data_IF_345845042823
#
_entry.id   IF_345845042823
#
_cell.length_a   1.000
_cell.length_b   1.000
_cell.length_c   1.000
_cell.angle_alpha   90.00
_cell.angle_beta   90.00
_cell.angle_gamma   90.00
#
_symmetry.space_group_name_H-M   'P 1'
#
loop_
_entity.id
_entity.type
_entity.pdbx_description
1 polymer ?
#
# COMPACT_ATOMS: atom_id res chain seq x y z
N UNK A 1 -8.77 15.88 -34.50
CA UNK A 1 -9.87 14.35 -33.56
C UNK A 1 -9.23 14.93 -32.13
N UNK A 2 -10.46 14.73 -31.37
CA UNK A 2 -10.30 15.84 -30.10
C UNK A 2 -9.04 14.42 -29.19
N UNK A 3 -8.43 15.00 -28.29
CA UNK A 3 -7.28 14.33 -27.85
C UNK A 3 -7.69 13.03 -26.92
N UNK A 4 -8.88 13.19 -26.41
CA UNK A 4 -9.90 12.23 -25.57
C UNK A 4 -10.07 11.85 -26.49
N UNK A 5 -10.96 11.28 -27.46
CA UNK A 5 -11.45 10.48 -28.86
C UNK A 5 -10.48 9.88 -28.66
N UNK A 6 -9.23 10.19 -29.11
CA UNK A 6 -8.14 9.38 -29.76
C UNK A 6 -7.29 8.51 -28.50
N UNK A 7 -7.56 8.89 -26.90
CA UNK A 7 -7.07 8.25 -26.36
C UNK A 7 -8.12 7.38 -25.93
N UNK A 8 -9.11 7.08 -26.08
CA UNK A 8 -9.99 5.52 -25.82
C UNK A 8 -10.36 4.98 -27.30
N UNK A 9 -10.12 5.73 -28.31
CA UNK A 9 -10.03 4.56 -29.21
C UNK A 9 -8.31 3.62 -28.97
N UNK A 10 -7.29 4.49 -28.74
CA UNK A 10 -5.94 3.56 -28.47
C UNK A 10 -6.03 2.60 -27.40
N UNK A 11 -7.01 2.88 -26.30
CA UNK A 11 -7.28 1.77 -25.34
C UNK A 11 -8.04 0.33 -25.61
N UNK A 12 -8.80 1.18 -26.69
CA UNK A 12 -9.69 -0.43 -27.55
C UNK A 12 -8.51 -0.93 -28.46
N UNK A 13 -7.63 -0.53 -29.16
CA UNK A 13 -6.65 -0.52 -29.99
C UNK A 13 -5.43 -1.40 -29.38
N UNK A 14 -4.92 -1.44 -28.45
CA UNK A 14 -3.88 -1.83 -27.38
C UNK A 14 -4.84 -2.34 -26.14
N UNK A 15 -5.82 -3.07 -26.70
CA UNK A 15 -6.27 -4.10 -25.37
C UNK A 15 -5.37 -5.34 -24.54
N UNK A 16 -4.84 -5.39 -25.07
CA UNK A 16 -3.82 -6.24 -24.16
C UNK A 16 -2.60 -5.74 -23.56
N UNK A 17 -2.46 -4.79 -24.11
CA UNK A 17 -1.27 -3.77 -23.01
C UNK A 17 -2.07 -3.52 -22.16
N UNK A 18 -3.49 -2.86 -22.29
CA UNK A 18 -4.31 -2.13 -20.88
C UNK A 18 -4.68 -3.35 -20.23
N UNK A 19 -5.16 -4.72 -20.64
CA UNK A 19 -5.40 -5.42 -19.61
C UNK A 19 -3.98 -6.29 -19.11
N UNK A 20 -2.87 -6.25 -19.09
CA UNK A 20 -1.60 -6.75 -18.40
C UNK A 20 -1.60 -5.84 -17.55
N UNK A 21 -1.56 -3.96 -17.69
CA UNK A 21 -0.89 -2.89 -17.38
C UNK A 21 -2.32 -3.06 -16.33
N UNK A 22 -3.55 -3.11 -16.39
CA UNK A 22 -4.53 -3.68 -15.12
C UNK A 22 -4.35 -4.14 -14.60
N UNK A 23 -3.82 -5.23 -14.39
CA UNK A 23 -3.35 -6.37 -13.76
C UNK A 23 -2.35 -6.32 -12.81
N UNK A 24 -1.74 -5.78 -13.68
CA UNK A 24 -0.52 -4.95 -12.36
C UNK A 24 -0.69 -4.11 -11.37
N UNK A 25 -1.61 -2.95 -12.23
CA UNK A 25 -2.60 -1.75 -11.16
C UNK A 25 -3.01 -2.56 -10.58
N UNK A 26 -4.16 -3.45 -10.56
CA UNK A 26 -4.85 -4.32 -9.30
C UNK A 26 -4.01 -4.51 -8.47
N UNK A 27 -2.46 -5.54 -8.52
CA UNK A 27 -2.02 -6.31 -7.47
C UNK A 27 -1.38 -5.05 -7.05
N UNK A 28 -0.69 -3.76 -7.32
CA UNK A 28 -0.32 -2.87 -6.53
C UNK A 28 -1.24 -2.18 -6.21
N UNK A 29 -2.81 -1.62 -6.32
CA UNK A 29 -3.16 -0.58 -5.71
C UNK A 29 -3.99 -1.91 -4.54
N UNK A 30 -4.03 -3.00 -4.50
CA UNK A 30 -4.37 -4.03 -3.18
C UNK A 30 -3.88 -4.41 -2.61
N UNK A 31 -2.56 -4.44 -2.67
CA UNK A 31 -1.53 -4.80 -2.31
C UNK A 31 -0.94 -3.42 -1.51
N UNK A 32 -0.95 -2.41 -2.07
CA UNK A 32 -0.67 -0.94 -1.22
C UNK A 32 -1.18 -0.67 -0.40
N UNK A 33 -3.00 -0.38 -0.86
CA UNK A 33 -3.74 -0.51 0.19
C UNK A 33 -3.80 -1.14 1.28
N UNK A 34 -3.71 -2.46 1.11
CA UNK A 34 -3.52 -3.74 2.37
C UNK A 34 -2.46 -3.13 3.31
N UNK A 35 -1.43 -2.49 2.68
CA UNK A 35 0.19 -2.31 3.48
C UNK A 35 -0.57 -1.12 4.21
N UNK A 36 -1.06 0.19 3.81
CA UNK A 36 -1.30 0.92 4.24
C UNK A 36 -2.12 0.91 5.66
N UNK A 37 -3.34 0.05 5.06
CA UNK A 37 -4.51 -0.54 6.53
C UNK A 37 -3.81 -1.05 7.71
N UNK A 38 -2.93 -1.60 7.23
CA UNK A 38 -2.34 -2.40 8.29
C UNK A 38 -0.99 -1.97 9.15
N UNK A 39 -0.42 -1.24 8.29
CA UNK A 39 0.61 0.28 9.15
C UNK A 39 -0.06 1.01 9.77
N UNK A 40 -1.59 1.32 9.67
CA UNK A 40 -2.28 2.21 10.43
C UNK A 40 -2.79 1.48 11.65
N UNK A 41 -2.69 0.15 11.60
CA UNK A 41 -3.35 -0.78 12.41
C UNK A 41 -2.59 -0.57 13.07
N UNK A 42 -1.44 -1.30 13.20
CA UNK A 42 -0.03 -1.25 14.48
C UNK A 42 0.63 0.29 14.65
N UNK A 43 0.46 1.71 13.84
CA UNK A 43 0.38 2.32 14.52
C UNK A 43 -0.58 2.60 15.61
N UNK A 44 -2.01 2.88 15.38
CA UNK A 44 -2.92 2.71 16.61
C UNK A 44 -2.65 2.11 17.78
N UNK A 45 -2.21 0.64 17.39
CA UNK A 45 -1.59 -0.21 18.78
C UNK A 45 -0.74 0.23 19.68
N UNK A 46 0.41 0.61 18.67
CA UNK A 46 1.41 1.24 18.86
C UNK A 46 1.65 2.49 19.87
N UNK A 47 1.19 3.35 19.69
CA UNK A 47 0.35 4.47 20.07
C UNK A 47 -0.56 4.38 21.49
N UNK A 48 -1.60 3.23 21.43
CA UNK A 48 -2.16 3.01 22.59
C UNK A 48 -1.45 2.41 23.85
N UNK A 49 -0.25 1.55 22.71
CA UNK A 49 0.53 0.79 23.45
C UNK A 49 1.49 1.77 24.51
N UNK A 50 2.39 2.69 23.91
CA UNK A 50 3.06 3.23 24.39
C UNK A 50 2.42 4.24 25.48
N UNK A 51 1.24 4.85 25.61
CA UNK A 51 0.30 5.66 26.05
C UNK A 51 -0.10 4.77 27.43
N UNK A 52 -0.27 3.81 27.51
CA UNK A 52 -0.75 2.92 28.39
C UNK A 52 0.95 2.68 29.41
N UNK A 53 1.57 2.09 28.73
CA UNK A 53 3.18 2.17 29.24
C UNK A 53 3.04 3.47 30.52
N UNK A 54 3.34 4.75 29.90
CA UNK A 54 3.29 5.81 30.32
C UNK A 54 2.43 6.14 31.31
N UNK A 55 1.12 5.19 31.72
CA UNK A 55 0.49 5.90 32.57
C UNK A 55 0.80 4.54 33.56
N UNK A 56 1.66 3.74 33.39
CA UNK A 56 1.76 2.17 34.41
C UNK A 56 3.34 2.95 34.73
N UNK A 57 3.56 3.38 34.10
CA UNK A 57 5.07 3.91 34.66
C UNK A 57 5.17 5.36 35.67
N UNK A 58 4.88 6.77 35.34
CA UNK A 58 4.30 7.51 35.72
C UNK A 58 3.82 7.07 37.33
N UNK A 59 3.00 6.10 37.55
CA UNK A 59 2.46 5.54 38.90
C UNK A 59 3.49 4.48 39.30
N UNK A 60 4.27 3.73 39.07
CA UNK A 60 4.97 2.91 39.50
C UNK A 60 6.71 3.48 39.65
N UNK A 61 7.51 4.10 39.27
CA UNK A 61 8.59 4.28 39.05
C UNK A 61 9.50 3.13 38.94
N UNK A 62 8.80 1.99 37.88
CA UNK A 62 9.52 0.63 37.87
C UNK A 62 9.32 0.51 36.15
N UNK A 63 10.20 1.92 35.78
CA UNK A 63 10.43 1.60 33.87
C UNK A 63 11.39 0.25 34.09
N UNK A 64 12.20 0.25 34.39
CA UNK A 64 13.20 -1.02 34.83
C UNK A 64 12.95 -2.35 34.55
N UNK A 65 12.25 -2.75 35.48
CA UNK A 65 11.66 -4.36 35.62
C UNK A 65 11.14 -4.97 34.49
N UNK A 66 10.58 -4.27 33.41
CA UNK A 66 9.91 -5.45 32.61
C UNK A 66 10.45 -5.62 31.22
N UNK A 67 11.07 -5.95 31.16
CA UNK A 67 11.95 -6.34 29.32
C UNK A 67 11.03 -7.12 29.06
N UNK A 68 9.76 -7.65 29.56
CA UNK A 68 8.94 -7.95 28.47
C UNK A 68 7.95 -6.97 27.77
N UNK A 69 7.76 -5.91 28.32
CA UNK A 69 7.08 -4.96 27.95
C UNK A 69 8.33 -3.91 26.56
N UNK A 70 9.08 -3.70 26.99
CA UNK A 70 10.15 -3.62 25.94
C UNK A 70 10.21 -4.00 24.79
N UNK A 71 10.32 -5.47 24.96
CA UNK A 71 10.77 -6.23 24.12
C UNK A 71 9.16 -6.18 23.21
N UNK A 72 8.24 -6.69 23.24
CA UNK A 72 6.64 -5.98 22.88
C UNK A 72 6.86 -4.39 21.98
N UNK A 73 7.24 -3.94 22.93
CA UNK A 73 7.18 -2.42 21.87
C UNK A 73 8.30 -2.32 20.42
N UNK A 74 9.07 -3.10 20.78
CA UNK A 74 10.20 -3.12 19.77
C UNK A 74 9.88 -3.98 18.99
N UNK A 75 9.01 -5.52 19.12
CA UNK A 75 8.34 -6.07 18.11
C UNK A 75 7.04 -5.30 16.93
N UNK A 76 5.98 -4.76 17.82
CA UNK A 76 5.15 -2.91 17.42
C UNK A 76 6.31 -2.42 16.47
N UNK A 77 7.44 -1.74 16.85
CA UNK A 77 8.12 -0.61 16.25
C UNK A 77 8.81 -1.34 14.81
N UNK A 78 8.94 -2.81 15.22
CA UNK A 78 9.83 -3.52 13.68
C UNK A 78 8.31 -3.14 12.52
N UNK A 79 7.52 -4.17 13.15
CA UNK A 79 6.46 -4.24 11.92
C UNK A 79 5.99 -3.11 11.50
N UNK A 80 5.65 -1.75 12.13
CA UNK A 80 5.64 -0.61 11.89
C UNK A 80 6.18 0.05 10.80
N UNK A 81 7.80 -0.21 10.87
CA UNK A 81 8.90 -0.04 9.79
C UNK A 81 9.11 -1.24 8.80
N UNK A 82 8.56 -2.22 8.83
CA UNK A 82 8.32 -3.10 7.71
C UNK A 82 7.55 -2.88 6.90
N UNK A 83 6.18 -2.73 7.31
CA UNK A 83 5.39 -2.37 6.47
C UNK A 83 5.55 -1.15 5.63
N UNK A 84 6.17 0.06 5.90
CA UNK A 84 6.54 1.21 5.48
C UNK A 84 7.80 0.96 4.71
N UNK A 85 8.48 0.28 4.79
CA UNK A 85 9.35 -0.54 3.92
C UNK A 85 8.63 -1.41 2.79
N UNK A 86 7.92 -1.90 3.05
CA UNK A 86 7.14 -2.58 1.62
C UNK A 86 6.16 -1.62 1.42
N UNK A 87 5.35 -1.13 1.75
CA UNK A 87 4.82 -0.02 0.81
C UNK A 87 6.20 0.58 -0.36
N UNK A 88 7.15 1.25 0.34
CA UNK A 88 8.00 1.90 -0.18
C UNK A 88 8.74 0.77 -1.72
N UNK A 89 9.05 -0.58 -1.09
CA UNK A 89 9.20 -1.56 -2.14
C UNK A 89 7.74 -1.68 -3.22
N UNK A 90 6.75 -1.67 -2.39
CA UNK A 90 5.52 -1.95 -3.55
C UNK A 90 5.74 -0.73 -4.84
N UNK A 91 5.35 0.48 -4.05
CA UNK A 91 6.06 1.63 -5.13
C UNK A 91 6.86 1.86 -5.66
N UNK A 92 8.20 1.25 -5.47
CA UNK A 92 9.03 1.80 -6.33
C UNK A 92 9.06 0.02 -7.56
N UNK A 93 8.30 -0.99 -7.01
CA UNK A 93 8.56 -2.43 -8.11
C UNK A 93 7.75 -1.63 -9.12
N UNK A 94 6.48 -1.24 -8.54
CA UNK A 94 5.37 -0.52 -10.07
C UNK A 94 5.86 0.33 -10.42
N UNK A 95 6.99 1.47 -9.96
CA UNK A 95 7.31 2.34 -11.26
C UNK A 95 7.97 1.80 -12.28
N UNK A 96 9.24 0.26 -11.72
CA UNK A 96 9.56 0.10 -12.67
C UNK A 96 9.20 -1.07 -14.10
N UNK A 97 8.16 -1.87 -13.22
CA UNK A 97 7.22 -2.02 -14.17
C UNK A 97 6.35 -1.06 -15.17
N UNK A 98 5.78 -0.29 -14.85
CA UNK A 98 5.40 0.77 -15.63
C UNK A 98 6.63 1.55 -16.41
N UNK A 99 7.66 1.71 -16.07
CA UNK A 99 8.68 1.55 -17.44
C UNK A 99 9.12 0.44 -18.17
N UNK A 100 9.48 -0.17 -17.93
CA UNK A 100 9.08 -1.87 -18.48
C UNK A 100 8.40 -1.39 -19.47
N UNK A 101 6.77 -1.53 -19.45
CA UNK A 101 5.82 -1.59 -20.07
C UNK A 101 5.78 -0.54 -20.83
N UNK A 102 5.96 0.70 -20.58
CA UNK A 102 6.00 1.81 -21.53
C UNK A 102 7.12 1.76 -22.69
N UNK A 103 8.36 1.56 -22.32
CA UNK A 103 9.04 0.59 -22.80
C UNK A 103 9.17 0.27 -23.90
N UNK A 104 8.65 -1.56 -23.66
CA UNK A 104 8.28 -2.23 -24.51
C UNK A 104 6.98 -1.63 -25.51
N UNK A 105 5.78 -0.85 -25.09
CA UNK A 105 4.93 -0.21 -25.64
C UNK A 105 5.33 0.63 -26.62
N UNK A 106 6.79 1.77 -26.47
CA UNK A 106 7.07 2.56 -27.38
C UNK A 106 7.97 1.69 -28.48
N UNK A 107 8.54 0.33 -28.18
CA UNK A 107 9.30 -0.32 -29.20
C UNK A 107 7.98 -1.20 -29.69
N UNK A 108 7.20 -1.60 -29.38
CA UNK A 108 5.93 -2.06 -30.17
C UNK A 108 5.56 -1.18 -31.68
N UNK A 109 5.18 0.36 -30.74
CA UNK A 109 4.39 1.34 -31.64
C UNK A 109 5.34 2.10 -32.17
N UNK A 110 6.41 2.17 -32.60
CA UNK A 110 7.41 3.14 -33.25
C UNK A 110 6.85 3.29 -34.05
N UNK A 111 6.20 2.44 -34.91
CA UNK A 111 5.76 3.39 -36.58
C UNK A 111 4.65 4.02 -36.39
N UNK A 112 3.94 4.14 -35.32
CA UNK A 112 2.45 4.84 -35.02
C UNK A 112 2.96 6.50 -35.01
N UNK A 113 4.36 5.98 -33.78
CA UNK A 113 4.70 7.85 -33.33
C UNK A 113 5.75 8.33 -34.60
N UNK A 114 6.16 7.85 -35.48
CA UNK A 114 6.86 7.78 -37.00
C UNK A 114 6.01 8.38 -37.51
N UNK A 115 4.86 8.51 -37.84
CA UNK A 115 3.67 8.71 -38.29
C UNK A 115 3.38 10.23 -37.80
N UNK A 116 3.21 10.16 -36.87
CA UNK A 116 2.86 11.48 -35.78
C UNK A 116 4.17 13.00 -36.07
N UNK A 117 5.00 12.20 -35.86
CA UNK A 117 5.98 13.03 -36.34
C UNK A 117 6.11 13.85 -37.89
N UNK A 118 6.02 12.66 -38.82
CA UNK A 118 5.75 12.67 -39.95
C UNK A 118 4.94 13.71 -40.13
N UNK A 119 3.65 13.78 -39.64
CA UNK A 119 2.18 14.62 -39.47
C UNK A 119 2.42 15.50 -38.86
N UNK A 120 3.70 16.19 -38.46
CA UNK A 120 4.01 17.76 -37.97
C UNK A 120 3.85 17.79 -36.54
N UNK A 121 3.35 16.61 -35.31
CA UNK A 121 3.26 16.28 -34.15
C UNK A 121 4.46 16.97 -33.32
N UNK A 122 4.73 17.93 -32.29
CA UNK A 122 5.60 18.01 -31.50
C UNK A 122 5.64 16.73 -30.64
N UNK A 123 7.13 16.53 -30.28
CA UNK A 123 7.32 15.48 -29.30
C UNK A 123 6.74 15.16 -27.98
N UNK A 124 6.68 16.69 -27.61
CA UNK A 124 5.60 16.63 -26.21
C UNK A 124 4.37 16.56 -25.99
N UNK A 125 3.41 16.78 -27.38
CA UNK A 125 2.04 16.16 -27.42
C UNK A 125 2.23 14.87 -27.87
N UNK A 126 2.95 14.08 -28.51
CA UNK A 126 3.23 12.84 -28.42
C UNK A 126 3.75 11.69 -27.14
N UNK A 127 4.12 12.68 -26.30
CA UNK A 127 4.72 12.16 -24.81
C UNK A 127 3.41 12.48 -23.68
N UNK A 128 2.82 13.64 -23.93
CA UNK A 128 1.19 14.00 -23.42
C UNK A 128 0.21 12.98 -23.86
N UNK A 129 0.40 12.68 -24.77
CA UNK A 129 -0.57 11.65 -25.52
C UNK A 129 -1.02 10.44 -24.79
N UNK A 130 0.51 9.97 -24.72
CA UNK A 130 0.90 8.68 -24.33
C UNK A 130 0.64 8.56 -22.65
N UNK A 131 0.92 9.80 -21.85
CA UNK A 131 1.23 9.67 -20.36
C UNK A 131 -0.08 10.00 -20.60
N UNK A 132 -1.34 10.49 -21.06
CA UNK A 132 -3.43 10.88 -20.67
C UNK A 132 -3.10 8.74 -20.95
N UNK A 133 -2.77 8.14 -22.00
CA UNK A 133 -3.37 6.55 -22.33
C UNK A 133 -2.92 6.01 -21.07
N UNK A 134 -1.94 6.10 -20.28
CA UNK A 134 -1.54 5.04 -19.54
C UNK A 134 -2.38 5.85 -18.26
N UNK A 135 -2.68 7.32 -17.95
CA UNK A 135 -3.03 7.47 -16.50
C UNK A 135 -4.96 7.12 -16.77
N UNK A 136 -5.47 7.27 -17.53
CA UNK A 136 -6.83 6.57 -18.06
C UNK A 136 -6.96 5.50 -17.86
N UNK A 137 -5.87 4.76 -18.28
CA UNK A 137 -5.35 3.31 -18.12
C UNK A 137 -5.75 2.80 -16.88
N UNK A 138 -4.78 3.75 -15.76
CA UNK A 138 -4.72 3.56 -14.16
C UNK A 138 -6.24 3.83 -13.81
N UNK A 139 -6.50 5.30 -13.99
CA UNK A 139 -8.32 5.64 -13.18
C UNK A 139 -9.18 4.84 -13.59
N UNK A 140 -8.99 3.92 -14.87
CA UNK A 140 -10.05 2.98 -14.89
C UNK A 140 -10.09 1.98 -13.89
N UNK A 141 -8.94 0.98 -14.09
CA UNK A 141 -8.31 0.46 -13.12
C UNK A 141 -8.41 0.82 -11.89
N UNK A 142 -8.23 1.73 -11.07
CA UNK A 142 -8.97 2.40 -9.77
C UNK A 142 -10.18 2.43 -9.42
N UNK A 143 -10.95 2.96 -10.50
CA UNK A 143 -11.99 2.78 -9.44
C UNK A 143 -12.50 1.57 -10.08
N UNK A 144 -12.62 0.87 -10.76
CA UNK A 144 -13.19 -0.80 -10.69
C UNK A 144 -12.41 -1.21 -9.59
N UNK A 145 -11.01 -1.09 -9.20
CA UNK A 145 -10.76 -1.72 -7.74
C UNK A 145 -11.47 -1.42 -6.48
N UNK A 146 -11.73 -0.02 -6.80
CA UNK A 146 -12.29 0.63 -5.63
C UNK A 146 -14.17 0.50 -5.44
N UNK A 147 -14.50 0.29 -6.51
CA UNK A 147 -15.75 -0.41 -6.32
C UNK A 147 -16.17 -2.05 -5.96
N UNK A 148 -15.03 -2.45 -6.60
CA UNK A 148 -14.99 -4.25 -6.00
C UNK A 148 -14.70 -3.98 -4.78
N UNK A 149 -13.84 -3.53 -3.88
CA UNK A 149 -13.31 -3.40 -2.65
C UNK A 149 -14.43 -3.33 -1.79
N UNK A 150 -15.24 -1.82 -2.00
CA UNK A 150 -15.90 -1.46 -1.28
C UNK A 150 -17.67 -2.74 -1.27
N UNK A 151 -17.19 -3.33 -2.14
CA UNK A 151 -18.63 -4.24 -2.28
C UNK A 151 -18.27 -5.65 -1.16
N UNK A 152 -16.42 -5.86 -1.17
CA UNK A 152 -16.18 -6.62 -0.62
C UNK A 152 -16.04 -6.60 0.54
N UNK A 153 -16.09 -5.38 1.47
CA UNK A 153 -15.42 -4.40 2.24
C UNK A 153 -14.94 -4.84 3.59
N UNK A 154 -15.74 -5.96 3.88
CA UNK A 154 -16.03 -6.41 5.12
C UNK A 154 -15.23 -7.60 5.02
N UNK A 155 -15.18 -8.70 4.47
CA UNK A 155 -14.40 -9.85 3.99
C UNK A 155 -13.47 -9.76 3.94
N UNK A 156 -12.63 -8.36 3.28
CA UNK A 156 -11.09 -7.76 3.02
C UNK A 156 -10.36 -7.26 4.00
N UNK A 157 -11.62 -6.55 5.05
CA UNK A 157 -10.75 -5.99 6.24
C UNK A 157 -10.87 -6.85 7.07
N UNK A 158 -11.56 -7.98 7.66
CA UNK A 158 -11.59 -9.13 8.55
C UNK A 158 -10.35 -10.20 8.22
N UNK A 159 -10.27 -10.29 6.88
CA UNK A 159 -8.81 -10.87 6.07
C UNK A 159 -7.42 -10.25 6.72
N UNK A 160 -7.47 -8.93 6.70
CA UNK A 160 -6.58 -8.14 6.77
C UNK A 160 -6.51 -8.27 8.44
N UNK A 161 -7.33 -7.96 9.50
CA UNK A 161 -7.37 -8.08 10.72
C UNK A 161 -6.53 -9.50 11.11
N UNK A 162 -7.06 -10.51 10.76
CA UNK A 162 -6.52 -12.03 10.68
C UNK A 162 -5.16 -12.11 10.39
N UNK A 163 -4.54 -11.18 9.20
CA UNK A 163 -3.25 -11.44 8.57
C UNK A 163 -2.24 -10.87 9.38
N UNK A 164 -2.88 -9.58 10.36
CA UNK A 164 -1.84 -8.95 10.80
C UNK A 164 -2.49 -10.07 12.45
N UNK A 165 -2.94 -9.93 12.77
CA UNK A 165 -2.56 -11.12 14.35
C UNK A 165 -1.94 -11.76 13.79
N UNK A 166 -1.70 -12.81 12.78
CA UNK A 166 -0.91 -13.81 12.72
C UNK A 166 0.49 -13.59 12.05
N UNK A 167 1.09 -12.38 11.49
CA UNK A 167 1.83 -11.44 11.52
C UNK A 167 3.03 -10.92 13.13
N UNK A 168 2.09 -10.36 13.66
CA UNK A 168 2.07 -10.02 14.86
C UNK A 168 2.59 -11.31 15.66
N UNK A 169 2.15 -12.62 15.62
CA UNK A 169 2.06 -13.78 16.60
C UNK A 169 3.35 -13.96 16.07
N UNK A 170 3.76 -14.25 15.13
CA UNK A 170 4.71 -14.30 14.34
C UNK A 170 6.48 -14.06 14.74
N UNK A 171 5.98 -12.22 14.97
CA UNK A 171 7.11 -11.53 15.42
C UNK A 171 7.35 -11.36 16.84
N UNK A 172 6.44 -12.90 17.84
CA UNK A 172 6.25 -12.48 18.84
C UNK A 172 7.91 -13.24 19.59
N UNK A 173 8.85 -13.28 20.26
CA UNK A 173 9.78 -13.92 21.05
C UNK A 173 9.25 -15.60 21.37
N UNK A 174 10.39 -16.15 21.20
CA UNK A 174 9.27 -17.98 21.00
C UNK A 174 9.11 -17.71 23.16
N UNK A 175 9.60 -17.10 24.12
CA UNK A 175 9.32 -16.82 25.29
C UNK A 175 7.93 -16.90 25.51
N UNK A 176 7.42 -15.70 24.45
CA UNK A 176 5.99 -14.82 24.78
C UNK A 176 4.82 -15.70 23.28
N UNK A 177 5.48 -15.90 22.63
CA UNK A 177 4.82 -17.40 21.39
C UNK A 177 4.52 -18.77 22.53
N UNK A 178 5.13 -19.43 23.43
CA UNK A 178 4.60 -20.60 24.38
C UNK A 178 4.11 -20.15 25.32
N UNK A 179 3.83 -18.58 25.60
CA UNK A 179 2.67 -18.28 26.61
C UNK A 179 1.58 -18.18 26.25
N UNK A 180 1.45 -17.92 24.80
CA UNK A 180 0.19 -18.00 24.09
C UNK A 180 -0.25 -19.17 23.83
N UNK A 181 0.53 -20.15 23.55
CA UNK A 181 0.18 -21.55 23.19
C UNK A 181 0.04 -22.20 24.49
N UNK A 182 0.75 -22.42 25.56
CA UNK A 182 0.42 -23.07 26.74
C UNK A 182 -0.74 -22.58 27.21
N UNK A 183 -1.39 -23.84 27.66
CA UNK A 183 -2.43 -23.50 28.35
C UNK A 183 -2.33 -23.88 29.84
N UNK A 184 -1.04 -23.04 29.91
CA UNK A 184 -0.41 -22.46 31.17
C UNK A 184 -1.28 -21.14 32.35
N UNK A 185 -2.79 -21.33 31.85
CA UNK A 185 -3.78 -20.30 33.16
C UNK A 185 -2.87 -20.00 34.23
N UNK A 186 -2.09 -20.46 34.83
CA UNK A 186 -1.51 -19.42 35.65
C UNK A 186 -0.72 -18.40 35.31
N UNK A 187 0.22 -18.55 34.01
CA UNK A 187 1.44 -17.68 33.64
C UNK A 187 0.62 -16.36 32.90
N UNK A 188 -0.15 -16.81 32.13
CA UNK A 188 -1.23 -15.70 31.25
C UNK A 188 -2.34 -14.90 32.13
N UNK A 189 -2.50 -15.84 33.35
CA UNK A 189 -3.21 -15.07 34.93
C UNK A 189 -2.59 -14.19 35.38
N UNK A 190 -1.25 -14.45 35.67
CA UNK A 190 -0.43 -13.43 36.70
C UNK A 190 -0.01 -12.49 35.76
N UNK A 191 0.12 -12.98 34.08
CA UNK A 191 0.04 -11.26 33.03
C UNK A 191 -0.95 -10.71 33.34
N UNK A 192 -2.14 -11.36 33.01
CA UNK A 192 -3.39 -10.33 33.58
C UNK A 192 -3.32 -9.76 34.79
N UNK A 193 -3.10 -10.35 36.03
CA UNK A 193 -3.62 -10.32 37.27
C UNK A 193 -2.55 -8.63 37.55
N UNK A 194 -1.31 -8.36 36.83
CA UNK A 194 -0.79 -7.25 37.11
C UNK A 194 -1.46 -6.28 36.21
N UNK A 195 -2.57 -6.35 35.28
CA UNK A 195 -3.17 -5.94 34.93
C UNK A 195 -5.12 -5.31 35.35
N UNK A 196 -4.90 -6.95 36.14
CA UNK A 196 -6.46 -6.81 36.45
C UNK A 196 -7.45 -5.50 38.02
N UNK A 197 -5.66 -4.69 38.65
CA UNK A 197 -5.61 -3.62 39.43
C UNK A 197 -5.84 -2.92 39.37
N UNK A 198 -5.12 -2.41 37.72
CA UNK A 198 -5.11 -0.84 37.16
C UNK A 198 -6.41 -0.32 36.37
N UNK A 199 -7.21 0.07 37.07
CA UNK A 199 -8.28 0.99 36.60
C UNK A 199 -8.62 1.29 35.02
N UNK A 200 -9.49 0.78 34.60
CA UNK A 200 -10.34 0.74 33.11
C UNK A 200 -8.87 -0.28 32.29
N UNK A 201 -10.50 -1.54 31.71
CA UNK A 201 -10.26 -2.30 30.24
C UNK A 201 -8.75 -2.42 29.81
N UNK A 202 -8.35 -2.96 31.47
CA UNK A 202 -6.74 -3.47 30.39
C UNK A 202 -6.78 -4.81 30.77
N UNK A 203 -7.21 -5.88 29.78
CA UNK A 203 -7.05 -7.11 29.73
C UNK A 203 -5.42 -7.38 29.05
N UNK A 204 -4.62 -8.35 29.13
CA UNK A 204 -3.55 -8.98 28.33
C UNK A 204 -3.62 -9.07 26.56
N UNK A 205 -4.44 -9.51 26.86
CA UNK A 205 -5.71 -9.38 25.39
C UNK A 205 -5.36 -8.41 24.91
N UNK A 206 -5.98 -7.49 24.91
CA UNK A 206 -6.26 -5.67 24.54
C UNK A 206 -4.88 -4.78 24.34
N UNK A 207 -3.78 -5.46 25.09
CA UNK A 207 -2.46 -5.12 25.15
C UNK A 207 -1.27 -5.68 23.98
N UNK A 208 -1.94 -6.79 23.58
CA UNK A 208 -1.22 -7.40 22.39
C UNK A 208 -2.22 -7.36 21.09
N UNK A 209 -3.35 -7.34 21.06
CA UNK A 209 -4.42 -7.10 19.97
C UNK A 209 -5.10 -6.02 20.77
N UNK A 210 -5.17 -4.48 19.91
CA UNK A 210 -5.90 -3.69 19.86
C UNK A 210 -7.38 -4.64 19.86
N UNK A 211 -8.40 -4.64 20.98
CA UNK A 211 -9.80 -4.78 20.40
C UNK A 211 -10.23 -3.94 20.21
N UNK A 212 -10.19 -3.21 18.72
CA UNK A 212 -10.60 -2.17 18.04
C UNK A 212 -11.77 -1.61 18.63
N UNK A 213 -12.22 0.05 18.94
CA UNK A 213 -13.40 -0.50 18.74
C UNK A 213 -14.45 -0.90 17.86
N UNK A 214 -15.10 -2.01 18.07
CA UNK A 214 -16.23 -2.47 17.13
C UNK A 214 -16.87 -0.96 16.34
N UNK A 215 -16.71 0.07 16.21
CA UNK A 215 -17.10 1.06 15.45
C UNK A 215 -16.79 0.15 14.33
N UNK A 216 -17.76 -0.46 13.40
CA UNK A 216 -17.91 -0.92 11.79
C UNK A 216 -16.47 -0.38 11.07
N UNK A 217 -15.72 -0.47 11.24
CA UNK A 217 -14.57 0.52 10.42
C UNK A 217 -15.17 0.43 8.91
N UNK A 218 -15.53 1.35 8.04
CA UNK A 218 -15.72 0.81 6.83
C UNK A 218 -14.33 1.20 5.85
N UNK A 219 -14.33 0.50 4.65
CA UNK A 219 -13.24 1.33 3.93
C UNK A 219 -13.44 3.04 3.59
N UNK A 220 -14.51 3.25 3.90
CA UNK A 220 -14.97 4.82 3.91
C UNK A 220 -14.12 5.51 5.08
N UNK A 221 -13.60 4.60 6.06
CA UNK A 221 -12.75 5.36 7.10
C UNK A 221 -10.82 5.57 6.96
N UNK A 222 -10.86 4.93 5.56
CA UNK A 222 -9.63 4.72 4.78
C UNK A 222 -9.55 5.23 3.72
N UNK A 223 -10.31 6.61 3.17
CA UNK A 223 -10.71 7.17 2.45
C UNK A 223 -9.33 7.82 1.76
N UNK A 224 -8.49 8.55 2.95
CA UNK A 224 -7.33 8.77 2.88
C UNK A 224 -6.38 8.40 2.15
N UNK A 225 -6.24 7.05 2.08
CA UNK A 225 -5.08 6.14 1.71
C UNK A 225 -5.78 5.73 0.05
N UNK A 226 -7.08 5.72 0.29
CA UNK A 226 -7.86 5.72 -1.49
C UNK A 226 -6.86 6.68 -2.10
N UNK A 227 -7.44 7.71 -1.59
CA UNK A 227 -6.80 9.43 -2.15
C UNK A 227 -5.58 9.34 -2.41
N UNK A 228 -4.83 9.27 -1.26
CA UNK A 228 -3.02 9.14 -1.91
C UNK A 228 -3.00 8.25 -2.34
N UNK A 229 -3.36 6.81 -2.56
CA UNK A 229 -2.78 5.95 -3.55
C UNK A 229 -3.35 6.54 -4.73
N UNK A 230 -4.29 6.94 -5.38
CA UNK A 230 -5.15 8.31 -6.54
C UNK A 230 -3.91 8.67 -7.01
N UNK A 231 -3.51 9.61 -5.70
CA UNK A 231 -2.65 10.65 -6.36
C UNK A 231 -1.34 10.55 -6.45
N UNK A 232 -0.78 9.72 -5.40
CA UNK A 232 0.69 9.51 -5.80
C UNK A 232 0.53 8.29 -7.00
N UNK A 233 -0.09 7.40 -7.49
CA UNK A 233 -0.12 6.43 -8.32
C UNK A 233 -0.43 7.01 -9.81
N UNK A 234 -1.62 7.90 -9.66
CA UNK A 234 -1.89 8.72 -10.93
C UNK A 234 -0.53 9.61 -11.41
N UNK A 235 0.29 10.52 -10.20
CA UNK A 235 1.43 11.30 -10.42
C UNK A 235 2.60 10.27 -11.48
N UNK A 236 2.64 9.08 -10.69
CA UNK A 236 3.72 7.98 -10.69
C UNK A 236 3.87 7.96 -12.19
N UNK A 237 2.58 7.24 -12.62
CA UNK A 237 2.39 6.39 -14.22
C UNK A 237 2.08 7.95 -14.64
N UNK A 238 1.80 9.03 -14.76
CA UNK A 238 1.80 10.24 -16.12
C UNK A 238 3.65 10.51 -16.04
N UNK A 239 4.44 10.96 -14.64
CA UNK A 239 5.80 10.88 -14.92
C UNK A 239 6.73 10.04 -15.36
N UNK A 240 6.42 9.07 -15.35
CA UNK A 240 6.71 7.82 -15.88
C UNK A 240 6.92 7.46 -17.34
N UNK A 241 5.93 7.56 -17.67
CA UNK A 241 5.34 7.45 -19.21
C UNK A 241 5.35 8.19 -19.73
N UNK A 242 4.97 9.79 -19.22
CA UNK A 242 5.61 10.85 -20.22
C UNK A 242 7.38 11.33 -20.07
N UNK A 243 7.83 10.87 -19.18
CA UNK A 243 9.73 11.19 -19.57
C UNK A 243 10.31 9.54 -20.04
N UNK A 244 9.77 8.46 -20.30
CA UNK A 244 10.20 7.31 -20.92
C UNK A 244 10.07 7.76 -22.54
N UNK A 245 8.83 8.34 -22.80
CA UNK A 245 8.46 9.00 -24.13
C UNK A 245 9.15 10.23 -24.46
N UNK A 246 9.38 11.22 -23.47
CA UNK A 246 10.20 12.40 -24.15
C UNK A 246 11.56 11.77 -24.57
N UNK A 247 11.94 10.36 -23.68
CA UNK A 247 13.02 10.40 -23.88
C UNK A 247 13.67 9.66 -25.18
N UNK A 248 12.67 8.55 -25.37
CA UNK A 248 12.55 7.74 -26.39
C UNK A 248 12.53 8.60 -27.87
N UNK A 249 11.43 9.76 -27.83
CA UNK A 249 11.37 10.77 -29.10
C UNK A 249 12.64 10.95 -29.45
N UNK A 250 13.37 11.62 -28.05
CA UNK A 250 14.35 13.05 -28.59
C UNK A 250 15.23 11.95 -29.19
N UNK A 251 15.39 10.66 -28.80
CA UNK A 251 16.55 9.74 -29.06
C UNK A 251 16.09 9.15 -30.57
N UNK A 252 15.03 9.27 -31.11
CA UNK A 252 14.78 8.71 -32.54
C UNK A 252 14.83 10.24 -33.64
N UNK A 253 14.47 11.61 -32.82
CA UNK A 253 14.91 12.62 -33.63
C UNK A 253 16.55 12.82 -34.06
N UNK A 254 17.52 12.05 -32.74
CA UNK A 254 18.36 12.23 -33.12
C UNK A 254 19.36 11.41 -34.46
N UNK A 255 18.52 10.54 -34.19
CA UNK A 255 18.99 9.47 -35.47
C UNK A 255 18.30 9.46 -36.65
N UNK A 256 17.61 10.28 -36.88
CA UNK A 256 16.65 10.56 -37.98
C UNK A 256 17.73 11.80 -38.60
N UNK A 257 18.33 12.82 -37.84
CA UNK A 257 18.91 13.31 -38.27
C UNK A 257 20.61 13.53 -38.71
N UNK A 258 20.96 12.08 -38.91
CA UNK A 258 22.35 11.46 -38.77
C UNK A 258 21.88 10.55 -40.15
#
# INVERSE_FOLDING_TARGET
MRVVQRVFASLRYHWRYTAVFGVFTMLFLVSSLSTLIVHDIQGHALGLFEQRIDIIDRKSQILTRWSLLRQLLHVRQSIVIDTQNFYFILFGSFALLILILSVITLIQRKHEFAIYQLAGKSNADISFQFALENLFSFLIAFFIITIILLVVQSWYLDGLIQLNQYWFTEKLPTSLKTLLTSNSEQTWQKFNQLFQHQFTTFNGHLLLFDQGSHNALGLADYDRYLWALLWQGSGLVFAISYLSTSFYSWRTSRQALN
#
